data_IF_582363876189
#
_entry.id   IF_582363876189
#
_cell.length_a   1.000
_cell.length_b   1.000
_cell.length_c   1.000
_cell.angle_alpha   90.00
_cell.angle_beta   90.00
_cell.angle_gamma   90.00
#
_symmetry.space_group_name_H-M   'P 1'
#
loop_
_entity.id
_entity.type
_entity.pdbx_description
1 polymer ?
#
# COMPACT_ATOMS: atom_id res chain seq x y z
N UNK A 1 -4.32 -13.88 25.15
CA UNK A 1 -3.63 -12.71 23.89
C UNK A 1 -4.55 -11.88 24.21
N UNK A 2 -5.65 -10.91 23.55
CA UNK A 2 -6.67 -9.98 24.22
C UNK A 2 -6.69 -9.37 24.71
N UNK A 3 -6.90 -9.99 26.37
CA UNK A 3 -6.73 -9.70 27.54
C UNK A 3 -5.37 -8.87 27.82
N UNK A 4 -3.93 -8.65 27.02
CA UNK A 4 -3.17 -8.01 27.35
C UNK A 4 -3.20 -6.90 27.03
N UNK A 5 -3.84 -6.57 25.75
CA UNK A 5 -3.64 -5.70 25.04
C UNK A 5 -4.59 -4.44 25.39
N UNK A 6 -5.70 -4.90 26.03
CA UNK A 6 -6.81 -3.75 26.64
C UNK A 6 -6.25 -3.73 27.76
N UNK A 7 -5.66 -4.49 28.49
CA UNK A 7 -4.91 -3.48 29.97
C UNK A 7 -3.87 -2.38 29.59
N UNK A 8 -2.71 -2.95 28.58
CA UNK A 8 -2.29 -1.93 28.20
C UNK A 8 -3.18 -0.49 27.79
N UNK A 9 -4.04 -0.60 27.13
CA UNK A 9 -4.64 1.00 26.60
C UNK A 9 -5.54 1.41 27.65
N UNK A 10 -6.08 0.65 28.72
CA UNK A 10 -6.99 1.05 29.83
C UNK A 10 -5.89 1.69 31.01
N UNK A 11 -4.60 1.07 30.88
CA UNK A 11 -3.93 2.00 32.10
C UNK A 11 -3.55 3.32 31.16
N UNK A 12 -3.72 3.42 30.07
CA UNK A 12 -3.24 4.74 29.84
C UNK A 12 -4.40 5.58 29.46
N UNK A 13 -5.25 5.22 30.25
CA UNK A 13 -6.77 6.06 29.59
C UNK A 13 -7.11 6.69 31.08
N UNK A 14 -6.91 5.85 31.96
CA UNK A 14 -6.81 6.15 33.41
C UNK A 14 -5.89 6.41 34.38
N UNK A 15 -4.83 6.83 34.15
CA UNK A 15 -3.79 8.20 34.50
C UNK A 15 -4.40 9.46 34.86
N UNK A 16 -4.72 9.42 36.43
CA UNK A 16 -5.21 10.66 36.80
C UNK A 16 -4.07 12.19 36.59
N UNK A 17 -4.90 13.29 36.15
CA UNK A 17 -4.17 14.29 35.89
C UNK A 17 -3.29 14.81 37.07
N UNK A 18 -1.90 14.44 37.36
CA UNK A 18 -0.97 14.82 37.73
C UNK A 18 0.22 15.74 37.21
N UNK A 19 0.43 17.07 37.46
CA UNK A 19 1.14 18.09 37.38
C UNK A 19 2.06 17.80 35.87
N UNK A 20 2.21 19.23 35.00
CA UNK A 20 2.90 19.68 33.66
C UNK A 20 4.79 19.68 34.63
N UNK A 21 4.31 19.01 34.17
CA UNK A 21 6.68 19.02 34.35
C UNK A 21 6.92 18.36 32.78
N UNK A 22 8.38 18.17 32.01
CA UNK A 22 8.46 17.67 31.46
C UNK A 22 9.15 16.58 31.40
N UNK A 23 9.23 15.98 32.84
CA UNK A 23 10.70 14.83 32.87
C UNK A 23 9.89 13.59 33.18
N UNK A 24 7.96 13.16 33.10
CA UNK A 24 7.69 12.15 33.05
C UNK A 24 7.43 11.30 31.89
N UNK A 25 7.25 11.81 30.61
CA UNK A 25 6.98 11.68 29.60
C UNK A 25 7.97 10.43 29.14
N UNK A 26 8.92 10.86 29.12
CA UNK A 26 10.21 10.28 28.65
C UNK A 26 10.51 8.52 29.24
N UNK A 27 10.22 8.15 29.96
CA UNK A 27 9.99 7.05 30.32
C UNK A 27 8.54 6.05 30.62
N UNK A 28 8.15 6.17 29.72
CA UNK A 28 6.91 5.46 29.24
C UNK A 28 7.13 4.76 28.22
N UNK A 29 7.38 5.30 27.10
CA UNK A 29 7.60 4.80 25.55
C UNK A 29 8.91 3.81 25.43
N UNK A 30 9.81 4.18 25.93
CA UNK A 30 11.11 2.79 26.05
C UNK A 30 9.97 1.56 26.40
N UNK A 31 9.19 1.40 27.40
CA UNK A 31 8.88 -0.11 28.03
C UNK A 31 7.39 -0.31 27.23
N UNK A 32 7.06 0.20 26.36
CA UNK A 32 5.54 -0.12 25.64
C UNK A 32 5.96 -0.43 24.12
N UNK A 33 7.59 0.75 23.81
CA UNK A 33 8.26 -0.04 22.68
C UNK A 33 9.02 -1.73 22.87
N UNK A 34 9.60 -1.55 24.19
CA UNK A 34 10.34 -3.33 23.96
C UNK A 34 8.89 -4.47 24.56
N UNK A 35 7.50 -4.01 25.06
CA UNK A 35 6.80 -5.03 24.88
C UNK A 35 6.47 -5.19 23.48
N UNK A 36 6.14 -3.92 22.22
CA UNK A 36 5.46 -4.32 21.45
C UNK A 36 6.76 -5.15 20.10
N UNK A 37 7.78 -4.89 20.42
CA UNK A 37 8.95 -5.54 19.55
C UNK A 37 8.98 -6.88 19.94
N UNK A 38 9.01 -7.28 21.44
CA UNK A 38 8.77 -8.42 21.91
C UNK A 38 7.40 -9.56 21.54
N UNK A 39 6.54 -8.72 21.38
CA UNK A 39 5.18 -9.58 20.57
C UNK A 39 5.85 -9.38 19.20
N UNK A 40 6.21 -8.52 18.62
CA UNK A 40 6.20 -8.51 16.66
C UNK A 40 7.43 -9.20 16.45
N UNK A 41 8.34 -10.11 17.31
CA UNK A 41 9.73 -10.78 16.70
C UNK A 41 8.69 -12.33 17.57
N UNK A 42 7.91 -13.21 16.63
CA UNK A 42 7.86 -14.00 16.80
C UNK A 42 8.55 -15.26 15.91
N UNK A 43 9.17 -16.08 16.16
CA UNK A 43 10.32 -16.85 15.24
C UNK A 43 9.29 -17.77 14.30
N UNK A 44 9.74 -17.39 13.13
CA UNK A 44 9.37 -18.26 11.61
C UNK A 44 8.46 -18.95 12.21
N UNK A 45 7.21 -18.70 11.83
CA UNK A 45 5.99 -19.45 10.98
C UNK A 45 6.55 -20.49 10.26
N UNK A 46 6.04 -22.37 10.12
CA UNK A 46 6.48 -23.31 9.97
C UNK A 46 5.68 -22.96 8.03
N UNK A 47 6.65 -23.14 7.10
CA UNK A 47 5.86 -23.55 5.93
C UNK A 47 4.80 -23.45 5.52
N UNK A 48 3.66 -23.07 5.58
CA UNK A 48 2.56 -23.53 4.90
C UNK A 48 2.48 -24.59 3.92
N UNK A 49 1.62 -25.83 4.11
CA UNK A 49 1.52 -26.68 2.96
C UNK A 49 0.73 -25.40 1.70
N UNK A 50 1.35 -25.83 0.35
CA UNK A 50 0.10 -25.40 -0.47
C UNK A 50 0.17 -23.77 -0.62
N UNK A 51 1.26 -22.76 -0.32
CA UNK A 51 1.57 -22.13 -1.04
C UNK A 51 2.21 -22.13 -2.97
N UNK A 52 1.38 -21.74 -3.42
CA UNK A 52 1.80 -21.84 -4.69
C UNK A 52 3.28 -21.23 -5.32
N UNK A 53 3.82 -22.23 -6.11
CA UNK A 53 5.66 -21.17 -6.24
C UNK A 53 5.24 -19.84 -6.34
N UNK A 54 5.87 -18.81 -5.58
CA UNK A 54 5.97 -17.67 -5.98
C UNK A 54 7.42 -17.49 -6.62
N UNK A 55 7.37 -16.59 -7.50
CA UNK A 55 8.43 -16.27 -8.25
C UNK A 55 9.93 -16.25 -7.05
N UNK A 56 11.33 -16.97 -6.91
CA UNK A 56 11.92 -16.93 -5.87
C UNK A 56 12.34 -15.58 -5.84
N UNK A 57 12.42 -14.64 -6.93
CA UNK A 57 13.41 -13.66 -7.14
C UNK A 57 12.65 -12.32 -7.91
N UNK A 58 11.47 -12.09 -7.88
CA UNK A 58 10.43 -10.86 -7.98
C UNK A 58 9.36 -10.96 -7.10
N UNK A 59 8.92 -9.70 -6.62
CA UNK A 59 7.75 -9.08 -5.69
C UNK A 59 6.73 -9.65 -6.82
N UNK A 60 5.34 -9.84 -6.24
CA UNK A 60 4.48 -10.06 -7.20
C UNK A 60 3.72 -8.31 -7.37
N UNK A 61 3.33 -8.15 -8.94
CA UNK A 61 2.78 -6.99 -9.34
C UNK A 61 1.16 -7.29 -9.61
N UNK A 62 0.19 -6.70 -8.65
CA UNK A 62 -0.74 -6.54 -8.82
C UNK A 62 -1.65 -4.79 -9.56
N UNK A 63 -2.30 -5.33 -10.74
CA UNK A 63 -2.58 -4.33 -11.38
C UNK A 63 -4.09 -4.28 -11.87
N UNK A 64 -5.04 -3.24 -10.93
CA UNK A 64 -6.52 -3.01 -11.62
C UNK A 64 -6.80 -1.65 -11.01
N UNK A 65 -7.98 -1.76 -10.91
CA UNK A 65 -8.71 -0.72 -10.97
C UNK A 65 -9.59 -0.38 -9.66
N UNK A 66 -10.03 1.10 -9.06
CA UNK A 66 -10.45 1.41 -7.53
C UNK A 66 -11.96 1.09 -8.28
N UNK A 67 -12.45 0.41 -7.50
CA UNK A 67 -14.06 -0.30 -7.87
C UNK A 67 -14.28 -0.69 -9.21
N UNK A 68 -14.95 -0.96 -9.27
CA UNK A 68 -16.21 -1.94 -10.42
C UNK A 68 -17.13 -1.65 -10.32
N UNK A 69 -18.10 -0.62 -10.22
CA UNK A 69 -19.19 -0.45 -10.75
C UNK A 69 -19.33 1.09 -11.44
N UNK A 70 -19.77 1.17 -12.44
CA UNK A 70 -19.26 2.38 -13.11
C UNK A 70 -20.79 2.47 -14.32
N UNK A 71 -21.41 2.94 -14.61
CA UNK A 71 -22.94 2.82 -15.44
C UNK A 71 -21.63 3.53 -16.85
N UNK A 72 -21.16 3.97 -17.09
CA UNK A 72 -19.99 4.09 -18.40
C UNK A 72 -19.19 3.25 -19.03
N UNK A 73 -19.28 2.77 -17.70
CA UNK A 73 -18.55 0.64 -18.41
C UNK A 73 -18.80 0.00 -19.27
N UNK A 74 -20.66 0.40 -19.16
CA UNK A 74 -21.16 -0.68 -19.75
C UNK A 74 -21.56 -0.33 -21.17
N UNK A 75 -20.93 -1.55 -22.00
CA UNK A 75 -21.31 -1.52 -23.47
C UNK A 75 -19.38 -1.35 -24.24
N UNK A 76 -18.50 -1.14 -23.23
CA UNK A 76 -17.36 -0.64 -23.29
C UNK A 76 -16.38 -1.79 -22.79
N UNK A 77 -16.28 -1.58 -20.96
CA UNK A 77 -15.05 -2.96 -20.85
C UNK A 77 -16.38 -3.78 -20.47
N UNK A 78 -17.57 -3.57 -19.98
CA UNK A 78 -18.45 -4.93 -20.03
C UNK A 78 -19.53 -5.01 -21.15
N UNK A 79 -19.36 -5.86 -21.60
CA UNK A 79 -20.37 -6.36 -22.85
C UNK A 79 -21.57 -6.12 -22.77
N UNK A 80 -22.31 -5.84 -23.82
CA UNK A 80 -23.74 -5.00 -23.69
C UNK A 80 -24.49 -6.14 -23.12
N UNK A 81 -25.38 -5.87 -22.96
CA UNK A 81 -26.48 -6.88 -21.69
C UNK A 81 -25.91 -7.76 -20.56
N UNK A 82 -24.85 -7.33 -20.17
CA UNK A 82 -23.85 -7.90 -18.66
C UNK A 82 -24.59 -7.38 -17.68
N UNK A 83 -25.08 -8.25 -16.79
CA UNK A 83 -26.17 -7.85 -15.40
C UNK A 83 -24.95 -7.34 -14.75
N UNK A 84 -25.24 -6.78 -13.92
CA UNK A 84 -24.45 -5.96 -12.94
C UNK A 84 -23.97 -6.31 -11.75
N UNK A 85 -24.40 -7.49 -11.80
CA UNK A 85 -24.01 -8.74 -10.62
C UNK A 85 -23.42 -9.10 -11.15
N UNK A 86 -22.78 -9.23 -12.42
CA UNK A 86 -21.71 -10.04 -12.70
C UNK A 86 -20.06 -9.20 -13.43
N UNK A 87 -20.69 -7.89 -12.98
CA UNK A 87 -19.54 -7.01 -12.87
C UNK A 87 -18.36 -7.25 -12.62
N UNK A 88 -18.40 -8.01 -11.19
CA UNK A 88 -17.18 -8.24 -10.24
C UNK A 88 -16.70 -9.91 -11.20
N UNK A 89 -17.10 -10.46 -11.58
CA UNK A 89 -16.80 -11.46 -12.00
C UNK A 89 -15.92 -11.66 -13.38
N UNK A 90 -16.66 -10.66 -13.98
CA UNK A 90 -15.84 -10.54 -15.09
C UNK A 90 -14.64 -9.25 -15.31
N UNK A 91 -14.65 -8.53 -14.68
CA UNK A 91 -13.63 -7.41 -13.94
C UNK A 91 -12.56 -8.33 -13.66
N UNK A 92 -12.56 -9.47 -12.31
CA UNK A 92 -11.31 -9.92 -12.13
C UNK A 92 -11.08 -11.32 -12.34
N UNK A 93 -11.60 -11.49 -13.82
CA UNK A 93 -11.32 -12.44 -15.04
C UNK A 93 -10.22 -11.99 -15.85
N UNK A 94 -10.20 -10.48 -15.79
CA UNK A 94 -9.00 -9.50 -17.08
C UNK A 94 -8.02 -9.01 -15.96
N UNK A 95 -8.38 -8.68 -14.22
CA UNK A 95 -7.39 -8.20 -13.79
C UNK A 95 -7.26 -9.03 -12.72
N UNK A 96 -5.80 -8.71 -11.78
CA UNK A 96 -5.58 -9.21 -10.91
C UNK A 96 -5.61 -9.11 -9.23
N UNK A 97 -6.39 -7.66 -9.15
CA UNK A 97 -6.80 -6.81 -8.21
C UNK A 97 -7.69 -5.93 -8.60
N UNK A 98 -8.35 -5.44 -7.22
CA UNK A 98 -9.57 -4.33 -7.55
C UNK A 98 -9.52 -3.93 -5.80
N UNK A 99 -9.86 -2.46 -5.89
CA UNK A 99 -9.66 -1.62 -4.35
C UNK A 99 -10.89 -1.67 -4.27
N UNK A 100 -11.84 -1.90 -3.08
CA UNK A 100 -13.02 -1.77 -2.96
C UNK A 100 -13.02 -0.40 -2.21
N UNK A 101 -14.22 0.28 -2.69
CA UNK A 101 -14.20 1.95 -2.86
C UNK A 101 -15.60 1.75 -1.76
N UNK A 102 -16.24 1.02 -1.56
CA UNK A 102 -17.62 0.66 -1.27
C UNK A 102 -17.84 0.98 0.35
N UNK A 103 -16.54 0.60 1.12
CA UNK A 103 -16.58 0.34 2.64
C UNK A 103 -15.66 1.79 2.79
N UNK A 104 -15.25 2.48 1.98
CA UNK A 104 -14.80 3.81 2.84
C UNK A 104 -16.12 5.20 2.71
N UNK A 105 -17.09 4.84 2.43
CA UNK A 105 -18.53 5.75 2.16
C UNK A 105 -19.33 4.91 3.17
N UNK A 106 -19.34 3.31 3.49
CA UNK A 106 -20.40 3.02 4.55
C UNK A 106 -19.83 1.26 4.77
N UNK A 107 -19.91 1.03 5.89
CA UNK A 107 -19.69 -0.28 6.40
C UNK A 107 -20.26 -1.20 5.02
N UNK A 108 -19.74 -1.81 4.93
CA UNK A 108 -20.43 -3.16 4.19
C UNK A 108 -20.91 -4.79 5.08
N UNK A 109 -21.95 -5.47 4.38
CA UNK A 109 -22.50 -6.06 4.86
C UNK A 109 -21.40 -7.93 4.94
N UNK A 110 -21.79 -8.76 5.90
CA UNK A 110 -20.88 -9.76 6.20
C UNK A 110 -21.28 -10.65 4.45
N UNK A 111 -21.96 -10.66 4.32
CA UNK A 111 -22.65 -10.78 2.79
C UNK A 111 -22.03 -10.62 1.60
N UNK A 112 -21.80 -9.77 1.78
CA UNK A 112 -21.60 -8.69 0.56
C UNK A 112 -19.86 -9.05 0.91
N UNK A 113 -19.05 -9.75 1.17
CA UNK A 113 -17.79 -9.45 1.80
C UNK A 113 -17.43 -10.77 0.99
N UNK A 114 -18.26 -12.06 1.77
CA UNK A 114 -18.41 -13.47 0.95
C UNK A 114 -18.65 -13.61 -0.40
N UNK A 115 -19.76 -12.96 -0.78
CA UNK A 115 -19.78 -12.78 -2.16
C UNK A 115 -18.83 -12.33 -3.21
N UNK A 116 -18.36 -11.07 -2.89
CA UNK A 116 -17.14 -11.13 -3.83
C UNK A 116 -15.90 -11.81 -3.27
N UNK A 117 -15.38 -12.26 -2.14
CA UNK A 117 -14.67 -14.11 -2.18
C UNK A 117 -15.50 -14.84 -2.86
N UNK A 118 -16.34 -15.11 -3.15
CA UNK A 118 -16.98 -16.16 -4.11
C UNK A 118 -17.05 -16.13 -5.37
N UNK A 119 -17.27 -14.78 -5.83
CA UNK A 119 -17.23 -14.47 -7.19
C UNK A 119 -16.01 -14.40 -8.48
N UNK A 120 -14.89 -13.90 -7.44
CA UNK A 120 -13.05 -13.77 -8.02
C UNK A 120 -12.62 -15.24 -7.73
N UNK A 121 -11.70 -15.17 -9.02
CA UNK A 121 -10.89 -16.32 -9.21
C UNK A 121 -9.78 -16.44 -7.37
N UNK A 122 -9.24 -17.49 -7.66
CA UNK A 122 -8.71 -18.21 -6.23
C UNK A 122 -7.46 -17.26 -5.78
N UNK A 123 -6.83 -16.59 -6.79
CA UNK A 123 -5.16 -15.64 -6.88
C UNK A 123 -5.97 -14.61 -6.57
N UNK A 124 -6.92 -14.08 -7.13
CA UNK A 124 -7.27 -12.49 -6.78
C UNK A 124 -7.38 -12.15 -5.30
N UNK A 125 -6.86 -10.55 -5.26
CA UNK A 125 -6.57 -9.66 -3.91
C UNK A 125 -7.40 -8.53 -4.51
N UNK A 126 -8.30 -8.75 -2.86
CA UNK A 126 -9.01 -7.35 -3.09
C UNK A 126 -7.96 -6.60 -1.97
N UNK A 127 -7.94 -4.79 -2.38
CA UNK A 127 -7.11 -4.00 -1.84
C UNK A 127 -8.48 -3.32 -0.32
N UNK A 128 -8.55 -2.75 0.30
CA UNK A 128 -9.78 -2.25 1.03
C UNK A 128 -9.64 -1.07 1.43
N UNK A 129 -10.13 -0.21 0.85
CA UNK A 129 -10.65 1.50 1.22
C UNK A 129 -11.09 1.42 2.95
N UNK A 130 -10.06 1.98 3.77
CA UNK A 130 -10.78 2.00 5.04
C UNK A 130 -11.68 3.51 5.30
N UNK A 131 -12.59 3.42 6.37
CA UNK A 131 -13.79 4.12 6.18
C UNK A 131 -13.76 5.86 6.66
N UNK A 132 -13.92 6.38 5.59
CA UNK A 132 -14.00 8.07 5.60
C UNK A 132 -14.61 8.56 7.29
N UNK A 133 -15.00 7.83 7.77
CA UNK A 133 -15.40 8.04 9.21
C UNK A 133 -14.37 8.35 9.78
N UNK A 134 -13.29 7.53 9.92
CA UNK A 134 -11.88 7.29 11.23
C UNK A 134 -11.51 8.42 9.99
N UNK A 135 -10.78 8.87 9.15
CA UNK A 135 -9.88 9.47 8.28
C UNK A 135 -10.05 10.72 8.05
N UNK A 136 -11.49 11.10 7.90
CA UNK A 136 -12.22 12.12 6.88
C UNK A 136 -13.04 13.16 7.86
N UNK A 137 -14.12 12.30 9.03
CA UNK A 137 -15.07 12.85 9.92
C UNK A 137 -14.34 12.85 11.17
N UNK A 138 -13.88 12.25 11.63
CA UNK A 138 -13.26 12.19 13.14
C UNK A 138 -11.89 12.18 13.29
N UNK A 139 -11.08 12.24 12.26
CA UNK A 139 -9.52 12.83 11.72
C UNK A 139 -8.97 12.20 12.97
N UNK A 140 -9.58 10.80 13.28
CA UNK A 140 -8.70 9.97 14.19
C UNK A 140 -8.64 10.27 15.59
N UNK A 141 -9.60 10.96 15.72
CA UNK A 141 -10.33 11.14 17.27
C UNK A 141 -11.36 10.11 17.57
N UNK A 142 -11.05 8.74 19.03
CA UNK A 142 -12.30 8.20 18.76
C UNK A 142 -12.63 7.38 18.16
N UNK A 143 -11.38 6.73 17.71
CA UNK A 143 -11.58 5.95 16.42
C UNK A 143 -11.43 4.16 16.96
N UNK A 144 -11.60 3.91 18.18
CA UNK A 144 -11.31 2.53 18.43
C UNK A 144 -12.98 2.13 18.38
N UNK A 145 -13.99 2.53 18.58
CA UNK A 145 -15.55 1.45 18.21
C UNK A 145 -15.68 1.65 16.48
N UNK A 146 -14.86 2.86 15.70
CA UNK A 146 -15.01 3.01 14.20
C UNK A 146 -14.05 1.77 14.02
N UNK A 147 -13.32 1.44 14.31
CA UNK A 147 -12.17 0.23 14.11
C UNK A 147 -13.01 -1.01 14.01
N UNK A 148 -13.49 -1.01 15.17
CA UNK A 148 -13.65 -2.21 15.58
C UNK A 148 -14.91 -2.83 14.77
N UNK A 149 -15.81 -1.47 14.56
CA UNK A 149 -17.16 -1.64 13.48
C UNK A 149 -16.48 -2.11 11.84
N UNK A 150 -15.54 -1.89 11.61
CA UNK A 150 -14.85 -1.79 10.39
C UNK A 150 -14.63 -3.28 10.15
N UNK A 151 -13.71 -3.56 11.02
CA UNK A 151 -13.56 -5.11 10.76
C UNK A 151 -14.69 -6.19 11.29
N UNK A 152 -15.54 -5.71 12.37
CA UNK A 152 -16.66 -6.57 12.51
C UNK A 152 -17.66 -6.46 11.57
N UNK A 153 -17.26 -5.82 10.20
CA UNK A 153 -18.26 -5.85 9.18
C UNK A 153 -18.32 -6.64 8.32
N UNK A 154 -17.04 -7.68 8.48
CA UNK A 154 -16.89 -8.65 7.70
C UNK A 154 -16.01 -8.91 6.75
N UNK A 155 -14.53 -7.69 6.67
CA UNK A 155 -13.80 -7.38 6.30
C UNK A 155 -12.65 -8.83 6.31
N UNK A 156 -12.72 -9.49 7.32
CA UNK A 156 -11.97 -10.60 7.02
C UNK A 156 -12.72 -11.71 6.91
N UNK A 157 -13.65 -11.51 6.49
CA UNK A 157 -14.14 -12.87 5.72
C UNK A 157 -13.57 -12.85 4.04
N UNK A 158 -12.72 -11.61 3.81
CA UNK A 158 -12.05 -12.25 2.60
C UNK A 158 -11.02 -13.48 2.46
N UNK A 159 -10.71 -13.62 3.94
CA UNK A 159 -9.60 -14.31 3.82
C UNK A 159 -8.17 -14.73 3.22
N UNK A 160 -7.80 -15.09 2.52
CA UNK A 160 -6.28 -14.92 1.92
C UNK A 160 -6.53 -13.50 0.23
N UNK A 161 -8.02 -13.64 -0.05
CA UNK A 161 -7.74 -12.35 -0.64
C UNK A 161 -7.78 -11.26 -0.31
N UNK A 162 -7.81 -11.02 0.93
CA UNK A 162 -7.80 -9.46 1.78
C UNK A 162 -6.55 -9.04 1.37
N UNK A 163 -6.52 -8.10 0.39
CA UNK A 163 -4.70 -7.55 0.37
C UNK A 163 -4.41 -6.06 1.30
N UNK A 164 -3.99 -5.34 0.86
CA UNK A 164 -3.58 -4.57 1.81
C UNK A 164 -4.77 -3.44 1.93
N UNK A 165 -5.09 -2.75 3.02
CA UNK A 165 -5.78 -1.88 3.82
C UNK A 165 -5.40 -0.33 3.36
N UNK A 166 -6.16 0.60 2.50
CA UNK A 166 -5.68 1.87 2.44
C UNK A 166 -6.55 2.87 3.35
N UNK A 167 -5.76 3.60 4.03
CA UNK A 167 -6.23 4.40 5.11
C UNK A 167 -6.04 6.16 3.74
N UNK A 168 -6.78 6.87 3.33
CA UNK A 168 -6.89 7.91 2.81
C UNK A 168 -7.31 8.91 3.44
N UNK A 169 -6.04 10.04 3.60
CA UNK A 169 -6.71 11.67 4.39
C UNK A 169 -6.53 12.59 3.33
N UNK A 170 -7.80 13.43 4.15
CA UNK A 170 -8.26 14.31 2.99
C UNK A 170 -7.30 15.61 3.17
N UNK A 171 -7.09 16.57 2.09
CA UNK A 171 -6.34 17.65 2.11
C UNK A 171 -6.60 18.74 3.09
N UNK A 172 -7.74 18.91 3.79
CA UNK A 172 -7.59 19.76 5.43
C UNK A 172 -7.24 18.73 6.54
N UNK A 173 -6.45 17.69 6.30
CA UNK A 173 -5.31 16.91 7.56
C UNK A 173 -4.68 17.07 7.46
N UNK A 174 -3.46 17.93 8.36
CA UNK A 174 -2.45 17.93 8.25
C UNK A 174 -1.69 16.97 9.02
N UNK A 175 -0.36 17.25 8.84
CA UNK A 175 1.05 15.93 9.73
C UNK A 175 0.83 16.61 10.85
N UNK A 176 0.70 15.77 12.43
CA UNK A 176 1.01 15.84 13.69
C UNK A 176 1.05 14.40 14.33
N UNK A 177 2.54 14.77 14.44
CA UNK A 177 3.20 13.05 14.77
C UNK A 177 1.69 12.76 16.25
N UNK A 178 1.75 13.53 17.22
CA UNK A 178 1.55 13.52 18.49
C UNK A 178 0.06 12.69 17.96
N UNK A 179 -0.68 12.92 16.42
CA UNK A 179 -2.11 12.45 16.32
C UNK A 179 -2.21 11.59 15.56
N UNK A 180 -0.94 10.83 15.05
CA UNK A 180 -0.58 10.45 13.26
C UNK A 180 -0.26 8.99 14.02
N UNK A 181 0.87 8.87 15.05
CA UNK A 181 1.55 7.52 15.66
C UNK A 181 0.58 7.16 16.47
N UNK A 182 -0.04 7.38 17.25
CA UNK A 182 -1.47 6.12 18.21
C UNK A 182 -2.09 5.54 17.00
N UNK A 183 -2.59 6.47 15.77
CA UNK A 183 -3.23 5.79 14.81
C UNK A 183 -2.55 4.93 14.34
N UNK A 184 -1.48 4.84 14.15
CA UNK A 184 -0.11 3.60 13.21
C UNK A 184 -0.18 2.17 14.17
N UNK A 185 -0.24 2.85 15.88
CA UNK A 185 0.02 1.78 16.61
C UNK A 185 -1.54 0.97 16.81
N UNK A 186 -2.50 1.98 16.26
CA UNK A 186 -3.64 0.82 16.78
C UNK A 186 -4.07 -0.19 15.35
N UNK A 187 -3.22 0.13 14.48
CA UNK A 187 -3.17 -1.02 12.82
C UNK A 187 -3.25 -2.30 13.55
N UNK A 188 -4.07 -3.49 13.10
CA UNK A 188 -3.79 -4.59 13.13
C UNK A 188 -2.97 -5.12 11.79
N UNK A 189 -1.54 -5.61 12.18
CA UNK A 189 -0.94 -6.41 11.21
C UNK A 189 -1.08 -8.12 11.14
N UNK A 190 -2.13 -8.66 11.52
CA UNK A 190 -2.54 -9.86 11.14
C UNK A 190 -4.37 -10.05 11.67
N UNK A 191 -4.62 -11.13 10.75
CA UNK A 191 -6.22 -11.47 11.32
C UNK A 191 -6.62 -11.86 12.33
N UNK A 192 -5.72 -12.24 13.26
CA UNK A 192 -5.82 -12.73 14.84
C UNK A 192 -5.77 -11.01 15.95
N UNK A 193 -5.46 -10.60 15.30
CA UNK A 193 -4.93 -8.80 16.05
C UNK A 193 -6.25 -8.17 15.69
N UNK A 194 -6.67 -8.52 13.92
CA UNK A 194 -8.21 -7.86 13.46
C UNK A 194 -9.36 -8.37 14.20
N UNK A 195 -9.49 -9.53 14.40
CA UNK A 195 -10.30 -10.08 15.43
C UNK A 195 -10.72 -9.81 16.46
N UNK A 196 -9.18 -9.60 17.57
CA UNK A 196 -9.31 -9.45 18.48
C UNK A 196 -10.27 -7.62 18.79
N UNK A 197 -9.48 -6.96 17.47
CA UNK A 197 -10.21 -5.69 17.79
C UNK A 197 -11.67 -5.54 17.37
N UNK A 198 -12.52 -6.76 15.97
CA UNK A 198 -13.62 -6.61 15.47
C UNK A 198 -14.60 -6.95 16.97
N UNK A 199 -13.84 -7.71 17.89
CA UNK A 199 -14.71 -8.52 19.34
C UNK A 199 -15.39 -7.07 19.88
N UNK A 200 -14.49 -5.88 20.02
CA UNK A 200 -14.68 -4.52 20.32
C UNK A 200 -15.70 -3.66 19.80
N UNK A 201 -16.55 -4.34 18.69
CA UNK A 201 -17.68 -3.50 18.06
C UNK A 201 -18.87 -3.15 18.93
N UNK A 202 -19.18 -2.41 18.68
CA UNK A 202 -20.38 -1.91 19.22
C UNK A 202 -21.87 -1.55 18.67
N UNK A 203 -23.02 -1.37 18.98
CA UNK A 203 -24.20 -1.63 18.74
C UNK A 203 -24.37 -0.99 17.57
N UNK A 204 -23.87 -0.42 16.55
CA UNK A 204 -24.35 -0.10 15.37
C UNK A 204 -24.09 -0.99 14.46
N UNK A 205 -23.27 -2.19 14.58
CA UNK A 205 -22.98 -3.26 13.55
C UNK A 205 -23.42 -4.34 13.89
N UNK A 206 -24.23 -4.01 15.48
CA UNK A 206 -25.32 -5.76 16.35
C UNK A 206 -25.97 -6.35 14.93
N UNK A 207 -26.13 -7.57 15.16
CA UNK A 207 -26.75 -8.55 14.17
C UNK A 207 -26.28 -8.86 12.67
N UNK A 208 -24.93 -7.70 12.67
CA UNK A 208 -24.46 -8.06 10.81
C UNK A 208 -22.80 -7.65 11.06
N UNK A 209 -22.39 -8.59 11.75
CA UNK A 209 -21.16 -8.91 12.56
C UNK A 209 -20.59 -10.28 11.49
N UNK A 210 -19.27 -10.38 11.26
CA UNK A 210 -18.40 -11.26 10.57
C UNK A 210 -17.80 -11.49 11.88
N UNK A 211 -16.92 -12.34 13.36
CA UNK A 211 -15.92 -12.58 14.01
C UNK A 211 -15.60 -13.72 14.06
N UNK A 212 -15.05 -14.32 12.45
CA UNK A 212 -14.60 -15.50 12.26
C UNK A 212 -12.58 -15.01 11.17
N UNK A 213 -12.18 -15.79 11.44
CA UNK A 213 -11.08 -15.91 10.73
C UNK A 213 -10.55 -17.38 10.13
N UNK A 214 -10.19 -17.76 8.64
CA UNK A 214 -9.77 -18.88 8.26
C UNK A 214 -8.58 -19.54 8.74
N UNK A 215 -7.74 -18.41 8.65
CA UNK A 215 -6.17 -18.61 9.53
C UNK A 215 -5.47 -17.16 9.92
N UNK A 216 -4.25 -17.27 10.33
CA UNK A 216 -4.06 -16.21 11.01
C UNK A 216 -2.74 -15.71 9.98
N UNK A 217 -3.36 -14.46 9.25
CA UNK A 217 -2.61 -13.78 7.71
C UNK A 217 -2.64 -12.16 8.08
N UNK A 218 -1.01 -11.93 7.90
CA UNK A 218 -0.65 -10.96 7.58
C UNK A 218 -1.84 -9.94 7.06
N UNK A 219 -1.96 -9.10 7.56
CA UNK A 219 -2.60 -7.49 7.24
C UNK A 219 -1.52 -6.61 6.62
N UNK A 220 -1.66 -5.65 5.73
CA UNK A 220 -1.06 -4.87 5.24
C UNK A 220 -1.69 -3.40 5.28
N UNK A 221 -1.01 -2.20 5.37
CA UNK A 221 -1.32 -1.19 5.69
C UNK A 221 -0.67 -0.28 4.50
N UNK A 222 -1.37 0.76 4.04
CA UNK A 222 -1.03 1.69 3.07
C UNK A 222 -1.85 3.07 3.26
N UNK A 223 -0.86 4.24 3.42
CA UNK A 223 -1.73 6.11 3.61
C UNK A 223 -1.62 6.33 2.36
N UNK A 224 -2.32 6.80 2.12
CA UNK A 224 -2.25 8.46 1.11
C UNK A 224 -2.64 9.54 1.97
N UNK A 225 -1.99 10.36 1.36
CA UNK A 225 -2.09 11.65 2.29
C UNK A 225 -2.12 13.01 1.09
N UNK A 226 -2.74 13.65 1.33
CA UNK A 226 -3.24 15.05 0.43
C UNK A 226 -2.87 16.61 0.57
N UNK A 227 -2.73 16.83 2.18
CA UNK A 227 -1.79 18.00 3.09
C UNK A 227 -0.13 18.03 2.97
N UNK A 228 0.15 18.84 2.50
CA UNK A 228 1.11 19.72 1.67
C UNK A 228 2.43 19.18 3.50
N UNK A 229 1.92 19.18 4.65
CA UNK A 229 2.81 19.29 5.75
C UNK A 229 3.27 18.05 5.77
N UNK A 230 2.71 16.33 5.27
CA UNK A 230 2.68 15.25 4.90
C UNK A 230 4.27 15.36 4.28
N UNK A 231 5.19 16.27 3.77
CA UNK A 231 6.39 16.40 2.89
C UNK A 231 7.15 16.43 4.05
N UNK A 232 7.16 15.62 4.69
CA UNK A 232 8.17 15.53 6.32
C UNK A 232 8.73 14.42 6.43
N UNK A 233 10.27 14.47 6.12
CA UNK A 233 11.39 13.30 7.07
C UNK A 233 10.51 12.46 8.04
N UNK A 234 9.87 13.27 9.11
CA UNK A 234 9.40 12.79 9.97
C UNK A 234 8.25 11.63 9.60
N UNK A 235 7.79 12.08 9.30
CA UNK A 235 6.37 10.97 8.66
C UNK A 235 7.08 10.13 7.80
N UNK A 236 7.71 10.04 7.29
CA UNK A 236 8.34 8.74 6.63
C UNK A 236 8.92 8.08 7.20
N UNK A 237 9.88 8.84 8.48
CA UNK A 237 10.45 7.64 9.43
C UNK A 237 9.36 7.20 10.26
N UNK A 238 8.32 7.49 10.24
CA UNK A 238 7.08 7.32 11.21
C UNK A 238 6.46 5.80 10.24
N UNK A 239 5.92 5.84 9.41
CA UNK A 239 5.59 4.59 8.02
C UNK A 239 6.65 3.85 7.98
N UNK A 240 7.94 4.10 8.14
CA UNK A 240 8.68 3.03 7.94
C UNK A 240 9.08 2.32 9.66
N UNK A 241 9.50 3.09 10.57
CA UNK A 241 8.64 2.20 11.72
C UNK A 241 7.81 1.44 11.94
N UNK A 242 6.05 1.70 11.34
CA UNK A 242 5.31 0.68 11.37
C UNK A 242 4.99 -0.17 10.35
N UNK A 243 5.82 -0.26 9.23
CA UNK A 243 5.85 -0.71 7.99
C UNK A 243 4.34 -0.66 7.20
N UNK A 244 4.22 0.60 7.12
CA UNK A 244 3.27 1.02 6.47
C UNK A 244 3.25 1.82 5.50
N UNK A 245 2.65 1.18 4.10
CA UNK A 245 3.41 1.73 2.99
C UNK A 245 3.14 3.55 2.66
N UNK A 246 3.83 4.04 2.38
CA UNK A 246 3.12 5.37 1.54
C UNK A 246 2.85 4.95 0.25
N UNK A 247 1.71 5.58 -0.08
CA UNK A 247 1.30 5.65 -1.41
C UNK A 247 1.55 6.38 -2.39
N UNK A 248 2.07 5.96 -3.47
CA UNK A 248 3.05 6.89 -4.40
C UNK A 248 1.58 7.13 -5.43
N UNK A 249 1.24 8.62 -5.60
CA UNK A 249 -0.13 8.89 -6.27
C UNK A 249 0.22 10.08 -7.19
N UNK A 250 -0.49 9.58 -8.65
CA UNK A 250 0.19 10.36 -9.41
C UNK A 250 -1.62 11.45 -9.83
N UNK A 251 -1.22 11.99 -9.26
CA UNK A 251 -2.74 13.52 -8.78
C UNK A 251 -2.70 14.60 -10.17
N UNK A 252 -2.34 14.81 -11.16
CA UNK A 252 -1.50 16.03 -11.82
C UNK A 252 -1.22 17.09 -10.96
N UNK A 253 -0.64 17.06 -10.20
CA UNK A 253 0.01 18.06 -9.23
C UNK A 253 -0.32 18.49 -8.32
N UNK A 254 -2.08 18.15 -8.13
CA UNK A 254 -2.92 18.61 -7.12
C UNK A 254 -2.56 18.52 -5.59
N UNK A 255 -2.01 17.44 -5.26
CA UNK A 255 -1.40 16.90 -4.13
C UNK A 255 0.46 16.31 -4.11
N UNK A 256 0.85 15.78 -3.01
CA UNK A 256 1.86 15.62 -2.93
C UNK A 256 2.28 14.55 -3.86
N UNK A 257 3.21 14.39 -4.34
CA UNK A 257 3.27 13.15 -5.72
C UNK A 257 4.84 12.98 -5.13
N UNK A 258 5.28 12.10 -4.22
CA UNK A 258 6.49 11.70 -3.86
C UNK A 258 6.30 9.79 -3.56
N UNK A 259 7.99 9.20 -4.35
CA UNK A 259 8.14 8.12 -4.63
C UNK A 259 8.84 7.50 -3.16
N UNK A 260 8.64 7.91 -1.79
CA UNK A 260 9.29 6.92 -0.91
C UNK A 260 8.41 5.69 -0.88
N UNK A 261 9.48 4.52 -0.47
CA UNK A 261 9.25 3.32 -0.28
C UNK A 261 9.21 3.40 1.23
N UNK A 262 8.17 2.97 1.80
CA UNK A 262 8.45 2.72 3.60
C UNK A 262 7.95 1.47 3.96
N UNK A 263 7.67 0.23 3.38
CA UNK A 263 7.32 -0.83 3.98
C UNK A 263 7.75 -1.75 2.84
N UNK A 264 7.32 -3.18 3.14
CA UNK A 264 8.29 -4.49 2.14
C UNK A 264 6.94 -4.23 1.04
N UNK A 265 6.21 -3.62 0.94
CA UNK A 265 5.20 -3.60 -0.28
C UNK A 265 5.19 -1.49 -1.24
N UNK A 266 4.80 -1.74 -2.20
CA UNK A 266 4.63 -0.83 -2.85
C UNK A 266 3.07 -0.58 -3.02
N UNK A 267 2.51 0.59 -2.93
CA UNK A 267 0.75 0.75 -3.16
C UNK A 267 0.65 2.01 -4.32
N UNK A 268 0.30 1.90 -5.20
CA UNK A 268 0.54 2.82 -6.59
C UNK A 268 -0.96 3.11 -6.61
N UNK A 269 -1.66 4.66 -6.98
CA UNK A 269 -3.06 4.79 -7.09
C UNK A 269 -2.46 6.01 -8.14
N UNK A 270 -3.13 5.53 -9.44
CA UNK A 270 -2.91 6.66 -10.75
C UNK A 270 -4.49 7.15 -11.16
N UNK A 271 -4.49 8.39 -10.48
CA UNK A 271 -6.03 9.45 -10.37
C UNK A 271 -5.95 10.05 -11.99
N UNK A 272 -4.87 10.17 -12.77
CA UNK A 272 -4.52 10.97 -14.29
C UNK A 272 -3.53 11.25 -14.09
N UNK A 273 -2.87 11.96 -15.82
CA UNK A 273 -2.16 12.34 -15.49
C UNK A 273 -2.05 14.36 -15.50
N UNK A 274 -3.22 14.36 -16.65
CA UNK A 274 -3.24 15.63 -17.12
C UNK A 274 -4.04 16.76 -16.41
N UNK A 275 -5.18 15.69 -15.83
CA UNK A 275 -6.78 16.29 -15.62
C UNK A 275 -7.00 14.55 -14.35
N UNK A 276 -6.83 15.81 -12.96
CA UNK A 276 -7.50 14.46 -12.45
C UNK A 276 -8.66 14.13 -12.25
N UNK A 277 -8.68 12.67 -12.26
CA UNK A 277 -9.59 11.62 -12.62
C UNK A 277 -10.17 11.76 -14.00
N UNK A 278 -10.05 12.01 -15.20
CA UNK A 278 -10.53 12.33 -16.24
C UNK A 278 -9.24 12.06 -17.80
N UNK A 279 -8.35 12.22 -17.26
CA UNK A 279 -6.95 11.83 -18.24
C UNK A 279 -6.82 10.35 -18.59
N UNK A 280 -6.74 9.86 -19.74
CA UNK A 280 -6.26 8.39 -19.92
C UNK A 280 -4.60 9.07 -19.84
N UNK A 281 -3.50 7.58 -19.88
CA UNK A 281 -2.26 8.01 -19.44
C UNK A 281 -1.84 7.18 -21.08
N UNK A 282 -1.26 8.08 -21.62
CA UNK A 282 0.25 7.94 -23.04
C UNK A 282 0.74 7.00 -22.96
N UNK A 283 1.12 6.30 -23.83
CA UNK A 283 2.15 5.16 -24.26
C UNK A 283 3.37 5.74 -23.25
N UNK A 284 3.70 6.57 -23.34
CA UNK A 284 5.08 7.35 -22.25
C UNK A 284 5.03 7.50 -21.11
N UNK A 285 3.72 7.62 -20.71
CA UNK A 285 3.84 7.81 -18.91
C UNK A 285 3.55 6.01 -18.74
N UNK A 286 2.70 5.52 -19.50
CA UNK A 286 2.66 3.68 -18.90
C UNK A 286 3.97 2.69 -19.31
N UNK A 287 5.10 3.69 -19.86
CA UNK A 287 5.93 2.79 -19.87
C UNK A 287 7.18 3.28 -18.71
N UNK A 288 6.83 4.37 -18.36
CA UNK A 288 7.47 4.86 -17.23
C UNK A 288 6.88 4.40 -15.87
N UNK A 289 5.58 4.38 -15.99
CA UNK A 289 4.91 3.45 -14.73
C UNK A 289 5.58 1.93 -14.75
N UNK A 290 5.61 1.27 -16.23
CA UNK A 290 6.30 -0.07 -15.73
C UNK A 290 7.50 -0.35 -15.50
N UNK A 291 8.19 0.76 -15.66
CA UNK A 291 10.25 1.00 -15.46
C UNK A 291 9.95 1.19 -14.01
N UNK A 292 8.97 2.47 -13.16
CA UNK A 292 9.12 2.60 -11.80
C UNK A 292 8.31 1.26 -11.22
N UNK A 293 7.22 0.55 -11.38
CA UNK A 293 6.77 -1.25 -10.94
C UNK A 293 7.99 -1.77 -10.87
N UNK A 294 9.01 -2.34 -11.97
CA UNK A 294 9.99 -3.22 -12.52
C UNK A 294 10.99 -2.73 -11.53
N UNK A 295 11.40 -1.57 -10.77
CA UNK A 295 12.47 -0.96 -10.42
C UNK A 295 11.57 -1.66 -8.75
N UNK A 296 10.67 -1.51 -7.89
CA UNK A 296 10.21 -1.72 -6.86
C UNK A 296 10.56 -3.48 -7.26
N UNK A 297 9.64 -4.06 -8.15
CA UNK A 297 9.62 -5.22 -7.80
C UNK A 297 10.74 -6.00 -7.10
N UNK A 298 11.76 -5.70 -8.22
CA UNK A 298 13.46 -5.79 -8.11
C UNK A 298 14.05 -5.70 -6.68
N UNK A 299 12.88 -4.84 -5.20
CA UNK A 299 13.26 -4.76 -4.61
C UNK A 299 14.27 -3.17 -4.46
N UNK A 300 14.86 -2.62 -5.37
CA UNK A 300 15.36 -1.49 -5.72
C UNK A 300 14.22 -0.24 -5.35
N UNK A 301 14.21 1.38 -6.41
CA UNK A 301 13.60 2.26 -6.09
C UNK A 301 14.04 2.77 -7.88
N UNK A 302 12.77 3.46 -7.92
CA UNK A 302 12.86 4.21 -9.14
C UNK A 302 13.73 5.07 -9.47
N UNK A 303 14.57 4.88 -10.52
CA UNK A 303 15.29 6.17 -10.87
C UNK A 303 15.46 7.68 -10.94
N UNK A 304 14.21 7.79 -11.42
CA UNK A 304 13.24 9.19 -11.48
C UNK A 304 12.74 9.81 -10.24
N UNK A 305 12.98 8.79 -9.09
CA UNK A 305 12.15 8.96 -7.89
C UNK A 305 12.62 10.49 -6.95
N UNK A 306 11.25 11.34 -6.75
CA UNK A 306 11.36 12.24 -6.26
C UNK A 306 10.94 12.16 -4.81
N UNK A 307 12.16 11.72 -3.54
CA UNK A 307 11.84 11.88 -2.55
C UNK A 307 11.60 12.57 -1.21
N UNK A 308 10.92 12.23 -0.24
CA UNK A 308 10.98 13.04 1.21
C UNK A 308 12.04 12.93 1.75
N UNK A 309 11.94 11.64 2.25
CA UNK A 309 13.24 11.33 3.05
C UNK A 309 14.86 11.50 2.36
N UNK A 310 15.90 11.79 3.03
CA UNK A 310 17.06 11.90 2.33
C UNK A 310 17.80 10.37 2.45
N UNK A 311 17.33 9.56 3.14
CA UNK A 311 17.86 8.33 3.33
C UNK A 311 16.86 7.60 2.11
N UNK A 312 17.17 6.66 1.22
CA UNK A 312 16.79 6.12 -0.01
C UNK A 312 16.33 4.71 1.08
N UNK A 313 14.86 4.00 0.49
CA UNK A 313 14.72 2.34 1.34
C UNK A 313 15.86 1.64 1.79
N UNK A 314 15.59 0.62 2.62
CA UNK A 314 16.35 -0.49 2.79
C UNK A 314 16.17 -1.53 1.38
N UNK A 315 17.49 -1.51 0.85
CA UNK A 315 17.44 -2.45 -0.37
C UNK A 315 16.83 -3.63 -0.45
N UNK A 316 15.99 -4.23 -0.44
CA UNK A 316 15.36 -5.61 -0.97
C UNK A 316 15.08 -6.37 -1.59
N UNK A 317 15.58 -7.76 -1.66
CA UNK A 317 15.64 -8.72 -2.82
C UNK A 317 14.38 -8.73 -3.22
N UNK A 318 13.23 -8.03 -3.00
CA UNK A 318 12.13 -7.90 -3.94
C UNK A 318 10.92 -7.46 -3.11
N UNK A 319 9.76 -6.57 -3.25
CA UNK A 319 8.62 -6.18 -3.05
C UNK A 319 7.73 -6.49 -4.08
N UNK A 320 6.44 -6.65 -3.10
CA UNK A 320 4.83 -6.60 -4.00
C UNK A 320 4.52 -5.63 -4.09
N UNK A 321 3.95 -4.88 -5.34
CA UNK A 321 3.43 -3.94 -6.29
C UNK A 321 2.01 -3.87 -5.96
N UNK A 322 0.90 -3.05 -5.71
CA UNK A 322 -0.01 -2.97 -5.98
C UNK A 322 -0.16 -1.68 -6.49
N UNK A 323 -1.19 -1.91 -7.77
CA UNK A 323 -0.90 -0.38 -8.34
C UNK A 323 -2.49 -0.65 -9.28
N UNK A 324 -3.35 0.61 -9.14
CA UNK A 324 -5.05 1.17 -8.88
C UNK A 324 -5.03 2.16 -9.72
N UNK A 325 -5.72 1.90 -11.18
CA UNK A 325 -5.94 3.22 -11.55
C UNK A 325 -7.26 3.89 -11.10
N UNK A 326 -7.73 5.01 -10.96
CA UNK A 326 -8.69 5.68 -10.57
C UNK A 326 -8.64 7.32 -11.08
N UNK A 327 -8.49 6.84 -12.56
CA UNK A 327 -8.77 8.14 -13.76
C UNK A 327 -10.55 8.00 -14.33
N UNK A 328 -11.07 8.84 -13.99
CA UNK A 328 -12.29 9.33 -13.85
C UNK A 328 -12.90 9.37 -15.05
N UNK A 329 -14.24 9.49 -14.90
CA UNK A 329 -15.20 8.72 -15.55
C UNK A 329 -15.47 7.07 -15.62
N UNK A 330 -13.96 7.00 -14.98
CA UNK A 330 -13.23 5.62 -14.95
C UNK A 330 -13.56 5.11 -16.23
N UNK A 331 -13.85 5.32 -17.47
CA UNK A 331 -13.65 4.81 -18.55
C UNK A 331 -12.51 4.15 -19.40
N UNK A 332 -11.40 5.17 -19.07
CA UNK A 332 -10.25 4.60 -18.76
C UNK A 332 -9.46 3.78 -17.87
N UNK A 333 -9.54 3.82 -16.71
CA UNK A 333 -8.87 3.02 -15.70
C UNK A 333 -8.99 1.49 -16.48
N UNK A 334 -9.76 0.93 -16.32
CA UNK A 334 -9.93 -0.78 -16.90
C UNK A 334 -9.23 -0.60 -18.30
N UNK A 335 -9.34 -0.05 -19.48
CA UNK A 335 -8.09 0.36 -20.73
C UNK A 335 -6.70 0.10 -20.30
N UNK A 336 -6.61 1.19 -19.59
CA UNK A 336 -4.91 1.70 -18.50
C UNK A 336 -4.46 0.78 -18.26
N UNK A 337 -5.44 0.21 -17.20
CA UNK A 337 -4.76 -1.09 -16.62
C UNK A 337 -4.15 -2.34 -17.25
N UNK A 338 -4.86 -2.46 -18.47
CA UNK A 338 -4.43 -3.48 -19.62
C UNK A 338 -3.41 -3.09 -20.39
N UNK A 339 -2.90 -2.19 -20.63
CA UNK A 339 -1.96 -1.47 -21.18
C UNK A 339 -0.55 -1.77 -20.80
N UNK A 340 -0.63 -1.26 -19.25
CA UNK A 340 0.16 -1.33 -18.13
C UNK A 340 0.38 -3.06 -17.81
N UNK A 341 -0.90 -3.63 -17.81
CA UNK A 341 0.20 -5.11 -18.03
C UNK A 341 0.57 -5.75 -19.12
N UNK A 342 -0.10 -5.35 -20.26
CA UNK A 342 0.85 -5.78 -21.35
C UNK A 342 1.75 -5.43 -21.39
N UNK A 343 2.62 -4.07 -20.94
CA UNK A 343 3.64 -3.27 -21.17
C UNK A 343 4.74 -5.04 -20.02
N UNK A 344 4.13 -4.65 -19.16
CA UNK A 344 4.76 -5.37 -17.69
C UNK A 344 5.09 -6.97 -18.15
N UNK A 345 4.49 -7.73 -18.93
CA UNK A 345 4.50 -8.81 -19.76
C UNK A 345 5.65 -9.03 -20.85
N UNK A 346 5.31 -7.95 -21.64
CA UNK A 346 6.17 -8.21 -23.27
C UNK A 346 7.89 -7.62 -22.67
N UNK A 347 8.19 -6.83 -21.93
CA UNK A 347 9.35 -6.74 -21.43
C UNK A 347 9.90 -7.41 -19.82
N UNK A 348 10.13 -8.67 -19.83
CA UNK A 348 10.69 -9.80 -18.41
C UNK A 348 12.08 -9.13 -18.58
N UNK A 349 12.91 -8.93 -19.36
CA UNK A 349 14.53 -9.11 -19.64
C UNK A 349 14.44 -7.52 -18.67
N UNK A 350 13.56 -6.47 -18.92
CA UNK A 350 13.88 -5.33 -18.49
C UNK A 350 13.86 -5.47 -16.82
N UNK A 351 13.27 -6.55 -16.28
CA UNK A 351 12.98 -6.62 -14.79
C UNK A 351 14.24 -7.14 -14.02
N UNK A 352 15.13 -7.71 -14.69
CA UNK A 352 16.61 -8.12 -13.99
C UNK A 352 17.32 -7.41 -14.29
N UNK A 353 18.01 -6.52 -15.41
CA UNK A 353 18.67 -5.77 -15.39
C UNK A 353 18.88 -4.36 -14.30
N UNK A 354 19.18 -5.20 -12.85
CA UNK A 354 19.64 -3.79 -12.28
C UNK A 354 20.09 -3.03 -13.09
N UNK A 355 20.95 -1.31 -12.04
CA UNK A 355 21.53 -0.34 -12.90
C UNK A 355 22.67 -1.29 -13.19
N UNK A 356 23.27 -1.23 -14.42
CA UNK A 356 24.55 -1.47 -14.65
C UNK A 356 25.16 -0.59 -14.35
N UNK A 357 25.97 -1.09 -13.89
CA UNK A 357 27.61 -0.02 -13.28
C UNK A 357 28.59 -0.01 -14.78
N UNK A 358 28.55 1.47 -15.36
CA UNK A 358 29.19 1.42 -16.35
C UNK A 358 30.77 0.31 -16.56
N UNK A 359 30.91 -0.57 -17.13
CA UNK A 359 32.15 -1.63 -16.79
C UNK A 359 33.20 -0.46 -17.32
N UNK A 360 34.25 -0.04 -16.66
CA UNK A 360 35.44 0.45 -16.69
C UNK A 360 36.05 -0.21 -18.33
N UNK A 361 35.74 0.05 -19.27
CA UNK A 361 36.32 -0.24 -21.13
C UNK A 361 37.72 -0.04 -20.86
N UNK A 362 38.08 -0.96 -20.76
CA UNK A 362 39.70 -1.17 -21.58
C UNK A 362 40.67 0.50 -21.62
N UNK A 363 41.40 0.23 -21.20
CA UNK A 363 42.59 1.17 -20.44
C UNK A 363 43.59 0.88 -22.11
N UNK A 364 43.06 1.34 -23.12
CA UNK A 364 44.52 1.29 -24.00
C UNK A 364 46.10 1.62 -23.51
N UNK A 365 46.53 0.87 -23.38
CA UNK A 365 48.00 1.11 -23.55
C UNK A 365 48.32 1.99 -24.36
N UNK A 366 48.35 3.40 -24.38
CA UNK A 366 49.37 4.18 -25.22
C UNK A 366 51.12 3.82 -24.70
N UNK A 367 51.17 2.93 -26.10
CA UNK A 367 53.03 2.75 -26.17
C UNK A 367 53.79 4.26 -26.12
N UNK A 368 54.57 4.53 -25.32
CA UNK A 368 55.22 6.69 -25.74
C UNK A 368 55.85 6.18 -26.99
N UNK A 369 55.75 7.05 -28.02
CA UNK A 369 56.45 7.76 -28.74
C UNK A 369 58.09 7.25 -29.00
N UNK A 370 58.82 6.70 -29.56
CA UNK A 370 60.44 6.78 -29.84
C UNK A 370 61.28 7.85 -29.93
N UNK A 371 62.01 8.29 -28.78
CA UNK A 371 62.78 9.67 -28.81
C UNK A 371 63.79 9.60 -30.40
N UNK A 372 63.26 10.63 -30.81
CA UNK A 372 64.43 10.55 -32.21
C UNK A 372 65.52 11.27 -32.01
N UNK A 373 67.18 10.92 -31.94
CA UNK A 373 67.92 11.61 -31.52
C UNK A 373 68.65 11.90 -32.89
N UNK A 374 68.23 12.75 -33.24
CA UNK A 374 69.43 13.92 -34.13
C UNK A 374 68.69 15.38 -34.85
N UNK A 375 69.77 16.26 -33.97
CA UNK A 375 70.21 17.00 -34.97
C UNK A 375 70.82 18.23 -34.19
N UNK A 376 72.71 17.75 -33.73
CA UNK A 376 73.40 19.40 -33.91
C UNK A 376 73.81 20.51 -34.62
N UNK A 377 73.68 21.58 -34.71
CA UNK A 377 74.29 22.07 -35.68
C UNK A 377 73.35 23.48 -35.73
N UNK A 378 73.35 24.63 -35.15
CA UNK A 378 73.89 25.66 -35.44
C UNK A 378 73.74 26.88 -34.30
#
# INVERSE_FOLDING_TARGET
>A
MCDGLHRALDSLQRSPTVGSGPRGRERLLPRLQRLWVHLSRNPMAAPIPNALPRSIDAGDVRIGISGWRYPPWRGAFYQRGLVQRDELAHASRQLSTIEINGSFYSLQQPSSWGRWFDETPDDFIFSVKGPRFITHMKKLREIDAPMANFFASGVLRLGRKLGPVLWQFPPNFGFDPATFEPFLATLPFNTDQALCIAEHHDHRVAGRTWLEIDAVRRIRHAVEVRHPSFVDPDFIALLRQYGVAFVVADTSGLWPEKDDVSADFVYVRLHGSETLYQSAYTDAELDRWAARIAAWRSGGQAADARLIASRPPSRRRRRDVYCYFDNTDKLQAPIDAKRLIERLQSNPERIDEGPRTPSTASRHRMTPPARDERARID
#
